data_IF_818465110471
#
_entry.id   IF_818465110471
#
_cell.length_a   1.000
_cell.length_b   1.000
_cell.length_c   1.000
_cell.angle_alpha   90.00
_cell.angle_beta   90.00
_cell.angle_gamma   90.00
#
_symmetry.space_group_name_H-M   'P 1'
#
loop_
_entity.id
_entity.type
_entity.pdbx_description
1 polymer ?
#
# COMPACT_ATOMS: atom_id res chain seq x y z
N UNK A 1 14.86 8.87 -14.18
CA UNK A 1 13.61 8.05 -13.38
C UNK A 1 12.65 8.85 -12.17
N UNK A 2 11.66 9.18 -12.34
CA UNK A 2 11.10 10.21 -11.28
C UNK A 2 10.37 9.61 -10.17
N UNK A 3 10.65 10.25 -8.92
CA UNK A 3 10.45 10.15 -7.37
C UNK A 3 8.96 10.05 -6.97
N UNK A 4 9.15 9.31 -6.39
CA UNK A 4 7.49 9.30 -6.25
C UNK A 4 6.98 10.45 -4.96
N UNK A 5 6.21 11.57 -5.71
CA UNK A 5 5.84 12.15 -4.18
C UNK A 5 4.36 11.91 -4.02
N UNK A 6 3.95 13.02 -2.88
CA UNK A 6 2.47 12.42 -2.42
C UNK A 6 1.80 12.41 -3.28
N UNK A 7 1.59 14.11 -3.79
CA UNK A 7 0.84 14.00 -5.37
C UNK A 7 0.83 13.08 -6.10
N UNK A 8 1.72 12.14 -6.13
CA UNK A 8 1.24 11.13 -7.28
C UNK A 8 0.72 9.48 -6.14
N UNK A 9 1.57 9.68 -5.77
CA UNK A 9 0.81 8.21 -4.71
C UNK A 9 -1.02 8.82 -4.54
N UNK A 10 -1.38 9.84 -4.05
CA UNK A 10 -2.41 10.66 -3.42
C UNK A 10 -3.09 10.11 -4.93
N UNK A 11 -3.30 11.09 -6.00
CA UNK A 11 -3.61 10.35 -7.53
C UNK A 11 -4.07 8.90 -7.76
N UNK A 12 -3.16 8.43 -7.68
CA UNK A 12 -3.22 6.69 -7.56
C UNK A 12 -4.07 5.82 -6.59
N UNK A 13 -4.32 6.37 -5.49
CA UNK A 13 -4.49 5.63 -4.21
C UNK A 13 -6.57 6.01 -4.64
N UNK A 14 -7.06 4.41 -4.73
CA UNK A 14 -8.68 4.82 -4.98
C UNK A 14 -9.25 3.52 -4.05
N UNK A 15 -10.67 3.97 -4.17
CA UNK A 15 -11.35 3.25 -3.73
C UNK A 15 -11.16 1.46 -3.62
N UNK A 16 -11.40 0.71 -2.85
CA UNK A 16 -11.24 -0.70 -3.09
C UNK A 16 -12.03 -1.30 -4.13
N UNK A 17 -11.71 -1.89 -5.09
CA UNK A 17 -12.65 -2.45 -6.07
C UNK A 17 -12.97 -3.72 -6.19
N UNK A 18 -12.21 -4.40 -4.88
CA UNK A 18 -12.42 -5.96 -4.97
C UNK A 18 -13.19 -6.28 -3.26
N UNK A 19 -13.81 -7.36 -3.33
CA UNK A 19 -15.10 -7.48 -2.37
C UNK A 19 -14.03 -7.98 -1.11
N UNK A 20 -14.46 -7.97 -0.08
CA UNK A 20 -13.63 -9.02 1.25
C UNK A 20 -13.17 -9.97 1.45
N UNK A 21 -14.02 -11.09 0.51
CA UNK A 21 -13.87 -12.61 0.14
C UNK A 21 -12.10 -12.51 -0.71
N UNK A 22 -11.78 -11.32 -1.56
CA UNK A 22 -10.58 -11.48 -2.22
C UNK A 22 -9.45 -12.00 -1.02
N UNK A 23 -9.48 -11.14 0.35
CA UNK A 23 -8.71 -11.56 1.16
C UNK A 23 -8.56 -12.61 2.39
N UNK A 24 -9.51 -14.11 2.09
CA UNK A 24 -9.93 -14.95 2.78
C UNK A 24 -8.57 -15.86 2.86
N UNK A 25 -7.72 -15.43 2.11
CA UNK A 25 -6.00 -16.92 2.47
C UNK A 25 -5.32 -15.03 2.80
N UNK A 26 -5.67 -13.89 3.22
CA UNK A 26 -4.40 -13.52 3.54
C UNK A 26 -5.14 -13.06 5.36
N UNK A 27 -4.05 -13.23 6.16
CA UNK A 27 -3.75 -13.08 7.19
C UNK A 27 -3.97 -11.52 8.09
N UNK A 28 -4.98 -11.38 9.45
CA UNK A 28 -4.61 -9.81 9.04
C UNK A 28 -3.73 -9.83 10.70
N UNK A 29 -2.82 -9.07 9.75
CA UNK A 29 -1.39 -8.19 10.57
C UNK A 29 -1.94 -7.71 11.52
N UNK A 30 -0.81 -7.65 12.68
CA UNK A 30 -0.98 -6.39 13.81
C UNK A 30 0.00 -5.19 12.96
N UNK A 31 1.05 -5.40 12.22
CA UNK A 31 2.17 -5.07 11.67
C UNK A 31 2.33 -5.57 10.11
N UNK A 32 2.66 -4.97 8.71
CA UNK A 32 3.16 -5.67 7.72
C UNK A 32 3.74 -4.59 7.35
N UNK A 33 4.91 -5.59 6.73
CA UNK A 33 5.96 -4.02 5.76
C UNK A 33 6.20 -4.91 4.52
N UNK A 34 5.50 -3.76 3.22
CA UNK A 34 5.91 -4.46 2.01
C UNK A 34 7.21 -3.47 1.92
N UNK A 35 8.02 -4.18 1.21
CA UNK A 35 9.83 -3.74 0.69
C UNK A 35 9.08 -2.86 0.06
N UNK A 36 10.02 -1.99 -0.32
CA UNK A 36 10.00 -1.57 -2.23
C UNK A 36 10.96 -2.14 -2.97
N UNK A 37 10.48 -2.12 -4.17
CA UNK A 37 10.68 -2.88 -5.10
C UNK A 37 11.49 -2.52 -6.96
N UNK A 38 11.65 -2.61 -7.51
CA UNK A 38 12.41 -2.06 -8.92
C UNK A 38 11.36 -2.02 -9.81
N UNK A 39 10.27 -2.45 -9.62
CA UNK A 39 9.34 -2.20 -10.62
C UNK A 39 7.50 -2.11 -9.90
N UNK A 40 6.72 -1.86 -10.69
CA UNK A 40 5.48 -1.03 -10.03
C UNK A 40 4.69 -2.52 -9.97
N UNK A 41 3.78 -2.47 -8.71
CA UNK A 41 3.36 -3.57 -8.25
C UNK A 41 1.77 -2.98 -7.81
N UNK A 42 0.95 -3.59 -7.77
CA UNK A 42 -0.52 -3.68 -7.45
C UNK A 42 -0.99 -3.82 -5.62
N UNK A 43 -1.42 -3.01 -5.02
CA UNK A 43 -1.31 -2.99 -3.57
C UNK A 43 -3.16 -2.57 -3.35
N UNK A 44 -3.63 -4.08 -2.43
CA UNK A 44 -4.62 -4.09 -1.53
C UNK A 44 -4.67 -4.04 -0.61
N UNK A 45 -5.72 -3.03 0.01
CA UNK A 45 -5.93 -2.73 1.81
C UNK A 45 -7.27 -3.07 2.14
N UNK A 46 -7.07 -3.80 3.17
CA UNK A 46 -8.44 -4.09 3.73
C UNK A 46 -8.48 -3.72 5.19
N UNK A 47 -9.40 -3.14 6.20
CA UNK A 47 -9.40 -2.62 7.28
C UNK A 47 -8.09 -2.32 8.12
N UNK A 48 -7.67 -1.20 7.20
CA UNK A 48 -6.40 -0.90 7.73
C UNK A 48 -6.13 0.71 8.69
N UNK A 49 -5.80 0.44 9.83
CA UNK A 49 -5.71 1.40 10.86
C UNK A 49 -4.79 2.53 10.29
N UNK A 50 -3.47 1.86 9.84
CA UNK A 50 -2.93 3.15 9.31
C UNK A 50 -1.86 2.06 7.59
N UNK A 51 -1.96 3.16 6.76
CA UNK A 51 -0.83 2.60 5.62
C UNK A 51 -0.04 3.68 5.03
N UNK A 52 1.21 3.64 5.71
CA UNK A 52 2.18 4.85 5.08
C UNK A 52 3.19 4.40 4.18
N UNK A 53 3.26 4.93 2.66
CA UNK A 53 4.37 5.09 2.03
C UNK A 53 5.07 5.64 2.14
N UNK A 54 6.54 4.98 2.20
CA UNK A 54 7.49 5.19 2.06
C UNK A 54 8.54 5.14 1.20
N UNK A 55 9.78 6.05 1.33
CA UNK A 55 11.22 5.97 0.44
C UNK A 55 11.68 4.18 0.54
N UNK A 56 13.20 3.99 -0.06
CA UNK A 56 13.72 3.06 0.20
C UNK A 56 14.43 3.09 1.73
N UNK A 57 14.35 4.17 2.27
CA UNK A 57 15.04 4.71 3.32
C UNK A 57 13.97 4.70 4.40
N UNK A 58 12.89 4.45 4.19
CA UNK A 58 11.73 4.22 4.91
C UNK A 58 11.18 5.78 5.75
N UNK A 59 11.50 6.67 4.96
CA UNK A 59 11.05 8.13 5.22
C UNK A 59 9.68 8.11 4.90
N UNK A 60 8.74 8.60 5.52
CA UNK A 60 7.26 8.69 5.25
C UNK A 60 7.31 9.78 4.09
N UNK A 61 6.07 8.94 3.00
CA UNK A 61 5.97 10.04 1.66
C UNK A 61 4.71 10.47 1.83
N UNK A 62 3.95 9.70 2.02
CA UNK A 62 2.21 10.00 2.40
C UNK A 62 1.68 8.98 3.12
N UNK A 63 0.79 9.15 3.53
CA UNK A 63 -0.09 8.28 4.52
C UNK A 63 -1.17 8.33 3.96
N UNK A 64 -2.15 7.42 4.20
CA UNK A 64 -3.51 6.59 4.58
C UNK A 64 -4.33 6.19 5.57
N UNK A 65 -5.59 5.97 5.46
CA UNK A 65 -6.51 4.88 6.73
C UNK A 65 -7.70 4.11 5.66
N UNK A 66 -7.84 3.26 6.32
CA UNK A 66 -9.35 1.85 5.88
C UNK A 66 -8.84 1.04 4.35
N UNK A 67 -9.77 1.15 3.94
CA UNK A 67 -10.12 0.45 2.57
C UNK A 67 -9.30 1.73 1.23
N UNK A 68 -8.45 0.65 0.84
CA UNK A 68 -8.14 0.98 -0.58
C UNK A 68 -6.86 -0.05 -1.55
N UNK A 69 -6.91 0.75 -3.10
CA UNK A 69 -5.68 0.11 -3.45
C UNK A 69 -5.36 0.87 -4.56
N UNK A 70 -4.39 0.31 -5.26
CA UNK A 70 -3.30 1.04 -6.14
C UNK A 70 -2.84 0.25 -6.87
N UNK A 71 -3.36 0.40 -8.11
CA UNK A 71 -3.52 -0.74 -9.12
C UNK A 71 -1.36 -0.34 -9.78
N UNK A 72 -0.78 0.66 -9.78
CA UNK A 72 0.81 0.94 -9.95
C UNK A 72 1.28 1.79 -8.90
N UNK A 73 1.53 1.00 -8.01
CA UNK A 73 2.64 1.52 -6.72
C UNK A 73 3.41 1.36 -7.23
N UNK A 74 4.39 2.67 -7.35
CA UNK A 74 5.60 3.19 -7.86
C UNK A 74 6.76 2.30 -7.33
N UNK A 75 7.38 1.73 -8.23
CA UNK A 75 8.89 1.33 -8.17
C UNK A 75 9.74 1.94 -6.76
N UNK A 76 10.43 1.87 -6.16
CA UNK A 76 11.45 1.96 -5.06
C UNK A 76 10.45 2.84 -3.55
N UNK A 77 9.10 2.59 -3.58
CA UNK A 77 8.10 2.80 -2.78
C UNK A 77 7.67 1.29 -2.08
N UNK A 78 8.06 1.79 -0.23
CA UNK A 78 7.64 0.69 0.37
C UNK A 78 6.50 1.30 1.25
N UNK A 79 5.50 0.19 2.11
CA UNK A 79 4.50 0.58 2.52
C UNK A 79 4.52 -0.20 3.80
N UNK A 80 4.31 0.61 4.55
CA UNK A 80 4.10 0.14 6.09
C UNK A 80 2.75 0.26 6.85
N UNK A 81 2.21 -0.86 7.25
CA UNK A 81 0.86 -1.05 7.56
C UNK A 81 0.44 -1.62 9.00
N UNK A 82 -0.29 -0.93 9.16
CA UNK A 82 -0.55 -1.01 11.08
C UNK A 82 -2.18 -1.71 10.87
N UNK A 83 -2.27 -2.82 11.39
CA UNK A 83 -3.31 -3.45 11.74
C UNK A 83 -4.31 -3.72 10.49
N UNK A 84 -4.31 -4.52 9.81
CA UNK A 84 -5.31 -4.76 8.43
C UNK A 84 -4.85 -6.47 7.89
N UNK A 85 -5.68 -6.41 6.66
CA UNK A 85 -5.08 -7.64 5.47
C UNK A 85 -5.08 -6.60 4.33
N UNK A 86 -3.18 -7.00 4.03
CA UNK A 86 -3.16 -7.05 2.60
C UNK A 86 -2.08 -7.84 1.54
N UNK A 87 -2.82 -7.18 0.33
CA UNK A 87 -2.29 -8.00 -0.66
C UNK A 87 -1.54 -7.25 -1.99
N UNK A 88 0.10 -8.27 -1.65
CA UNK A 88 0.40 -7.05 -3.02
C UNK A 88 0.57 -7.94 -4.02
N UNK A 89 0.41 -7.41 -5.37
CA UNK A 89 1.19 -8.86 -6.77
C UNK A 89 2.14 -8.06 -7.75
#
# INVERSE_FOLDING_TARGET
METATEEILRGRWKQLSVTPEFFEGSKKEAITYIWAASHERRLYCLQCASIEFQTEKGERIWATTGDGEMDALPPRVGVYIVRGKSIVT
#
